data_IF_818346502807
#
_entry.id   IF_818346502807
#
_cell.length_a   1.000
_cell.length_b   1.000
_cell.length_c   1.000
_cell.angle_alpha   90.00
_cell.angle_beta   90.00
_cell.angle_gamma   90.00
#
_symmetry.space_group_name_H-M   'P 1'
#
loop_
_entity.id
_entity.type
_entity.pdbx_description
1 polymer ?
#
# COMPACT_ATOMS: atom_id res chain seq x y z
N UNK A 1 3.39 -14.38 17.05
CA UNK A 1 2.56 -13.90 15.52
C UNK A 1 2.66 -15.00 14.28
N UNK A 2 1.61 -15.55 13.68
CA UNK A 2 1.34 -15.95 12.21
C UNK A 2 2.13 -14.99 11.78
N UNK A 3 2.93 -15.85 10.34
CA UNK A 3 4.02 -14.88 9.84
C UNK A 3 3.53 -15.24 8.45
N UNK A 4 3.29 -14.67 7.22
CA UNK A 4 2.92 -15.09 5.84
C UNK A 4 4.15 -15.52 4.94
N UNK A 5 4.60 -16.63 4.30
CA UNK A 5 5.61 -16.35 3.84
C UNK A 5 5.96 -15.71 2.47
N UNK A 6 6.49 -14.41 2.07
CA UNK A 6 6.39 -14.03 1.18
C UNK A 6 7.55 -13.70 0.11
N UNK A 7 8.38 -14.81 0.53
CA UNK A 7 9.90 -14.04 0.25
C UNK A 7 9.68 -13.98 -1.73
N UNK A 8 9.14 -14.36 -2.50
CA UNK A 8 8.98 -14.32 -3.97
C UNK A 8 8.56 -13.03 -4.59
N UNK A 9 7.87 -12.12 -3.00
CA UNK A 9 7.22 -10.78 -3.44
C UNK A 9 8.64 -9.77 -3.30
N UNK A 10 8.20 -9.31 -4.22
CA UNK A 10 8.79 -7.54 -3.91
C UNK A 10 7.92 -6.83 -3.76
N UNK A 11 8.07 -5.19 -2.48
CA UNK A 11 7.10 -4.38 -2.46
C UNK A 11 7.56 -3.55 -3.94
N UNK A 12 6.67 -2.86 -4.26
CA UNK A 12 6.87 -1.54 -5.11
C UNK A 12 6.38 -0.53 -4.26
N UNK A 13 7.17 0.50 -3.91
CA UNK A 13 6.47 1.48 -3.41
C UNK A 13 6.46 2.98 -4.10
N UNK A 14 5.73 3.81 -5.10
CA UNK A 14 5.35 5.17 -5.41
C UNK A 14 5.48 6.17 -4.28
N UNK A 15 6.21 7.13 -4.23
CA UNK A 15 6.03 8.25 -3.30
C UNK A 15 6.48 9.25 -3.39
N UNK A 16 5.25 10.59 -2.78
CA UNK A 16 5.48 11.90 -3.44
C UNK A 16 5.85 12.48 -2.46
N UNK A 17 5.09 12.64 -1.04
CA UNK A 17 5.40 13.35 0.03
C UNK A 17 5.08 12.89 1.34
N UNK A 18 4.93 13.50 2.33
CA UNK A 18 5.05 13.07 3.61
C UNK A 18 3.34 13.51 3.82
N UNK A 19 2.58 12.41 4.71
CA UNK A 19 0.81 13.37 4.92
C UNK A 19 0.87 14.04 6.81
N UNK A 20 0.07 14.76 7.30
CA UNK A 20 0.13 15.15 8.51
C UNK A 20 -0.47 14.20 9.07
N UNK A 21 -0.24 13.19 9.45
CA UNK A 21 -0.30 11.54 10.27
C UNK A 21 -0.72 12.13 11.38
N UNK A 22 -0.21 13.24 12.31
CA UNK A 22 -0.58 13.58 13.52
C UNK A 22 -1.95 14.18 13.63
N UNK A 23 -2.42 14.70 12.22
CA UNK A 23 -3.56 15.56 12.39
C UNK A 23 -4.82 14.69 12.14
N UNK A 24 -4.68 13.28 11.18
CA UNK A 24 -5.49 12.26 11.17
C UNK A 24 -5.63 11.70 12.92
N UNK A 25 -4.47 10.82 12.96
CA UNK A 25 -4.47 10.21 14.31
C UNK A 25 -5.42 11.16 15.45
N UNK A 26 -5.45 12.36 15.33
CA UNK A 26 -6.09 13.42 16.50
C UNK A 26 -7.16 13.15 16.23
N UNK A 27 -8.27 13.07 14.99
CA UNK A 27 -8.85 13.40 14.60
C UNK A 27 -10.16 12.03 15.33
N UNK A 28 -10.87 12.19 15.99
CA UNK A 28 -11.57 11.16 16.24
C UNK A 28 -12.47 10.06 15.48
N UNK A 29 -13.33 10.68 14.32
CA UNK A 29 -14.27 10.16 13.39
C UNK A 29 -12.97 9.20 12.20
N UNK A 30 -11.94 9.76 11.92
CA UNK A 30 -10.73 9.17 11.56
C UNK A 30 -10.43 8.24 12.44
N UNK A 31 -10.02 7.91 13.06
CA UNK A 31 -9.81 6.90 14.01
C UNK A 31 -11.07 5.93 14.53
N UNK A 32 -12.79 6.36 14.73
CA UNK A 32 -13.36 5.24 14.78
C UNK A 32 -13.81 4.90 13.27
N UNK A 33 -13.45 5.08 12.13
CA UNK A 33 -13.00 4.87 10.67
C UNK A 33 -12.40 3.79 10.67
N UNK A 34 -11.37 3.98 10.78
CA UNK A 34 -9.94 3.13 10.97
C UNK A 34 -10.51 1.99 11.32
N UNK A 35 -10.43 2.04 13.24
CA UNK A 35 -11.10 0.84 13.93
C UNK A 35 -12.45 0.07 13.50
N UNK A 36 -13.61 0.35 12.73
CA UNK A 36 -14.49 0.08 12.08
C UNK A 36 -14.47 -0.77 10.71
N UNK A 37 -13.67 -0.18 9.83
CA UNK A 37 -12.83 -0.78 8.57
C UNK A 37 -11.77 -1.58 8.84
N UNK A 38 -10.72 -1.38 9.37
CA UNK A 38 -10.05 -2.59 10.07
C UNK A 38 -9.93 -3.88 10.43
N UNK A 39 -11.13 -3.64 11.54
CA UNK A 39 -11.83 -4.85 12.17
C UNK A 39 -12.29 -5.97 11.08
N UNK A 40 -12.90 -5.49 9.98
CA UNK A 40 -13.57 -5.86 8.92
C UNK A 40 -12.51 -6.11 7.95
N UNK A 41 -11.75 -5.37 7.81
CA UNK A 41 -10.63 -6.04 6.45
C UNK A 41 -9.94 -6.87 7.32
N UNK A 42 -9.56 -6.82 8.13
CA UNK A 42 -8.73 -7.95 8.98
C UNK A 42 -9.52 -9.62 8.94
N UNK A 43 -10.81 -9.45 9.47
CA UNK A 43 -11.52 -10.76 9.22
C UNK A 43 -11.65 -11.15 7.86
N UNK A 44 -11.50 -10.44 6.85
CA UNK A 44 -11.77 -10.60 5.10
C UNK A 44 -10.15 -11.36 4.69
N UNK A 45 -9.11 -10.80 5.55
CA UNK A 45 -8.37 -11.16 5.50
C UNK A 45 -7.54 -12.70 5.46
N UNK A 46 -8.25 -13.07 6.80
CA UNK A 46 -8.03 -14.27 7.68
C UNK A 46 -8.41 -15.46 6.86
N UNK A 47 -9.48 -15.05 6.55
CA UNK A 47 -10.21 -16.28 5.58
C UNK A 47 -9.78 -16.98 4.39
N UNK A 48 -8.39 -16.38 3.78
CA UNK A 48 -7.51 -16.99 2.51
C UNK A 48 -6.57 -16.22 2.54
N UNK A 49 -5.70 -16.00 3.16
CA UNK A 49 -4.30 -15.08 3.48
C UNK A 49 -3.63 -15.14 1.69
N UNK A 50 -3.50 -14.28 1.28
CA UNK A 50 -2.72 -14.13 -0.04
C UNK A 50 -2.26 -12.55 -0.43
N UNK A 51 -1.03 -12.83 -1.12
CA UNK A 51 -0.60 -11.47 -1.41
C UNK A 51 -1.81 -10.84 -2.17
N UNK A 52 -2.57 -11.34 -3.41
CA UNK A 52 -3.28 -10.52 -3.76
C UNK A 52 -4.40 -9.67 -2.96
N UNK A 53 -4.65 -10.96 -1.57
CA UNK A 53 -5.84 -10.55 -0.64
C UNK A 53 -5.54 -9.72 -0.22
N UNK A 54 -4.37 -9.55 0.15
CA UNK A 54 -3.70 -7.99 0.88
C UNK A 54 -3.84 -7.20 0.11
N UNK A 55 -3.71 -6.61 -1.14
CA UNK A 55 -2.99 -5.67 -1.61
C UNK A 55 -5.04 -4.94 -1.88
N UNK A 56 -5.91 -5.72 -2.44
CA UNK A 56 -7.00 -5.88 -2.14
C UNK A 56 -7.49 -4.96 -1.26
N UNK A 57 -7.62 -6.04 -0.07
CA UNK A 57 -7.99 -5.73 0.64
C UNK A 57 -7.31 -4.68 1.58
N UNK A 58 -6.48 -4.20 1.32
CA UNK A 58 -5.59 -2.59 1.75
C UNK A 58 -6.07 -1.39 0.65
N UNK A 59 -6.42 -1.89 -0.35
CA UNK A 59 -7.24 -0.66 -1.33
C UNK A 59 -8.63 -0.82 -0.61
N UNK A 60 -9.49 -1.38 -0.49
CA UNK A 60 -10.65 -1.52 0.26
C UNK A 60 -10.77 -0.62 1.35
N UNK A 61 -9.28 -0.77 2.43
CA UNK A 61 -9.37 -0.40 3.29
C UNK A 61 -9.09 0.92 3.27
N UNK A 62 -8.00 1.58 1.97
CA UNK A 62 -7.92 2.75 2.36
C UNK A 62 -8.99 3.72 1.06
N UNK A 63 -9.67 2.74 0.50
CA UNK A 63 -10.93 3.66 0.00
C UNK A 63 -11.90 3.89 1.37
N UNK A 64 -12.10 2.82 2.08
CA UNK A 64 -13.46 3.26 3.29
C UNK A 64 -13.11 4.54 4.11
N UNK A 65 -11.42 3.69 4.27
CA UNK A 65 -11.07 4.99 5.19
C UNK A 65 -10.95 6.72 4.68
N UNK A 66 -10.63 6.73 3.11
CA UNK A 66 -11.01 7.86 2.51
C UNK A 66 -9.34 9.02 2.87
N UNK A 67 -8.73 9.10 3.68
CA UNK A 67 -7.79 9.98 3.25
C UNK A 67 -6.61 10.22 2.51
N UNK A 68 -7.28 9.67 1.10
CA UNK A 68 -6.48 9.65 -0.01
C UNK A 68 -6.06 11.70 -0.49
N UNK A 69 -5.16 12.29 -0.66
CA UNK A 69 -4.57 13.22 -1.48
C UNK A 69 -5.80 13.29 -2.64
N UNK A 70 -5.78 14.57 -3.23
CA UNK A 70 -6.60 14.44 -4.87
C UNK A 70 -5.50 13.48 -5.92
N UNK A 71 -4.05 13.98 -5.64
CA UNK A 71 -3.14 13.81 -6.26
C UNK A 71 -2.91 12.27 -6.42
N UNK A 72 -3.08 11.72 -5.25
CA UNK A 72 -3.04 9.80 -4.99
C UNK A 72 -4.70 9.88 -5.64
N UNK A 73 -5.70 9.93 -5.95
CA UNK A 73 -6.60 9.09 -6.27
C UNK A 73 -6.82 9.36 -7.91
N UNK A 74 -6.06 10.47 -8.45
CA UNK A 74 -5.05 10.58 -9.78
C UNK A 74 -4.59 9.83 -10.53
N UNK A 75 -3.76 9.24 -9.64
CA UNK A 75 -2.16 8.14 -9.83
C UNK A 75 -3.20 7.23 -9.69
N UNK A 76 -4.26 6.89 -8.65
CA UNK A 76 -4.83 5.46 -8.66
C UNK A 76 -5.68 5.19 -9.59
N UNK A 77 -6.13 6.18 -9.92
CA UNK A 77 -7.11 5.71 -11.42
C UNK A 77 -6.45 5.50 -12.76
N UNK A 78 -5.08 6.13 -12.72
CA UNK A 78 -4.26 6.07 -13.90
C UNK A 78 -3.44 4.79 -13.80
N UNK A 79 -3.22 4.37 -12.86
CA UNK A 79 -2.75 3.09 -12.14
C UNK A 79 -3.68 1.52 -12.48
N UNK A 80 -4.87 1.66 -12.31
CA UNK A 80 -6.05 1.14 -12.03
C UNK A 80 -6.30 0.86 -13.59
N UNK A 81 -6.23 1.12 -14.94
CA UNK A 81 -6.12 1.11 -15.93
C UNK A 81 -5.25 0.20 -16.43
N UNK A 82 -3.90 -0.01 -15.84
CA UNK A 82 -2.77 -0.98 -16.27
C UNK A 82 -2.84 -2.29 -15.63
N UNK A 83 -3.54 -2.39 -14.48
CA UNK A 83 -3.04 -3.53 -13.49
C UNK A 83 -4.49 -3.56 -12.55
N UNK A 84 -5.67 -3.54 -12.87
CA UNK A 84 -6.88 -3.76 -12.36
C UNK A 84 -6.61 -3.87 -10.67
N UNK A 85 -6.62 -2.62 -10.17
CA UNK A 85 -6.99 -1.91 -8.48
C UNK A 85 -5.68 -2.96 -7.59
N UNK A 86 -3.99 -3.27 -8.22
CA UNK A 86 -3.57 -3.78 -7.67
C UNK A 86 -2.62 -2.55 -6.49
N UNK A 87 -2.75 -1.57 -6.58
CA UNK A 87 -2.00 -0.21 -5.77
C UNK A 87 -3.20 -0.12 -4.80
N UNK A 88 -2.29 0.31 -3.41
CA UNK A 88 -3.01 0.60 -1.95
C UNK A 88 -2.15 1.75 -1.41
N UNK A 89 -2.70 2.69 -0.71
CA UNK A 89 -2.13 3.43 0.34
C UNK A 89 -0.78 3.18 1.21
N UNK A 90 0.04 3.64 1.58
CA UNK A 90 1.05 3.36 2.33
C UNK A 90 0.25 4.55 3.21
N UNK A 91 0.12 3.15 4.07
CA UNK A 91 -0.96 4.34 5.69
C UNK A 91 -0.21 5.20 6.28
N UNK A 92 -1.27 6.48 5.78
CA UNK A 92 -0.46 7.68 6.25
C UNK A 92 0.76 8.75 5.55
N UNK A 93 1.26 7.67 4.35
CA UNK A 93 2.54 8.63 3.19
C UNK A 93 1.09 8.80 2.23
N UNK A 94 2.12 10.02 1.53
CA UNK A 94 1.30 10.33 0.29
C UNK A 94 2.23 9.48 -0.42
N UNK A 95 1.86 8.11 -0.55
CA UNK A 95 2.25 7.11 -1.42
C UNK A 95 1.59 6.18 -1.66
N UNK A 96 2.02 5.33 -2.36
CA UNK A 96 0.94 4.36 -2.66
C UNK A 96 1.66 3.03 -2.97
N UNK A 97 1.83 1.83 -2.69
CA UNK A 97 2.20 0.12 -2.82
C UNK A 97 1.74 -1.04 -3.50
N UNK A 98 2.53 -2.06 -4.70
CA UNK A 98 1.59 -3.05 -4.57
C UNK A 98 2.78 -4.27 -3.87
N UNK A 99 2.03 -5.41 -3.92
CA UNK A 99 2.88 -6.68 -3.97
C UNK A 99 2.89 -7.27 -5.59
N UNK A 100 4.26 -7.58 -5.87
CA UNK A 100 4.58 -7.87 -7.44
C UNK A 100 5.55 -9.80 -6.99
N UNK A 101 5.22 -10.29 -7.61
CA UNK A 101 6.55 -11.04 -7.80
C UNK A 101 7.78 -10.45 -8.40
N UNK A 102 8.87 -11.47 -7.91
CA UNK A 102 10.03 -10.87 -8.40
C UNK A 102 10.16 -10.72 -10.09
N UNK A 103 10.05 -11.73 -10.45
CA UNK A 103 9.84 -11.81 -12.39
C UNK A 103 8.74 -10.47 -12.83
N UNK A 104 7.74 -10.18 -12.21
CA UNK A 104 6.87 -9.23 -12.91
C UNK A 104 7.01 -7.67 -12.36
N UNK A 105 8.39 -7.47 -11.35
CA UNK A 105 8.82 -6.24 -10.79
C UNK A 105 8.81 -5.19 -12.70
N UNK A 106 9.27 -6.17 -13.57
CA UNK A 106 10.01 -4.84 -14.35
C UNK A 106 8.53 -4.54 -15.18
N UNK A 107 7.31 -5.54 -15.20
CA UNK A 107 6.11 -5.00 -15.84
C UNK A 107 5.78 -3.86 -15.32
N UNK A 108 5.25 -4.09 -13.51
CA UNK A 108 4.71 -2.59 -13.16
C UNK A 108 5.69 -1.49 -13.32
N UNK A 109 6.81 -1.71 -13.16
CA UNK A 109 7.91 -0.44 -13.28
C UNK A 109 7.65 0.40 -14.74
N UNK A 110 6.86 -0.36 -15.81
CA UNK A 110 7.14 0.10 -17.29
C UNK A 110 6.06 1.27 -17.13
N UNK A 111 4.78 1.02 -16.11
CA UNK A 111 3.90 2.43 -15.99
C UNK A 111 3.77 3.09 -14.93
N UNK A 112 4.42 2.33 -13.47
CA UNK A 112 5.16 3.50 -12.36
C UNK A 112 5.55 4.75 -12.72
N UNK A 113 6.90 4.00 -13.35
CA UNK A 113 8.10 5.25 -13.82
C UNK A 113 7.11 6.20 -14.61
N UNK A 114 5.95 6.63 -15.06
CA UNK A 114 5.88 7.72 -15.46
C UNK A 114 5.13 9.03 -14.09
N UNK A 115 5.20 8.55 -13.33
CA UNK A 115 4.93 9.42 -12.34
C UNK A 115 6.09 10.49 -11.80
N UNK A 116 6.93 9.78 -12.53
CA UNK A 116 8.44 10.30 -12.07
C UNK A 116 8.63 12.22 -12.68
N UNK A 117 7.94 12.49 -13.74
CA UNK A 117 8.00 13.56 -14.64
C UNK A 117 6.85 14.25 -13.30
N UNK A 118 5.84 14.06 -12.48
CA UNK A 118 5.59 14.69 -11.60
C UNK A 118 5.73 14.27 -10.55
N UNK A 119 6.80 14.50 -10.14
CA UNK A 119 7.47 14.19 -8.51
C UNK A 119 7.22 12.79 -7.66
N UNK A 120 7.11 11.58 -9.01
CA UNK A 120 6.45 10.53 -7.64
C UNK A 120 8.34 9.50 -8.29
N UNK A 121 8.67 9.01 -6.83
CA UNK A 121 9.84 8.52 -6.54
C UNK A 121 9.32 7.04 -6.52
N UNK A 122 9.84 5.91 -7.34
CA UNK A 122 9.98 4.86 -7.02
C UNK A 122 10.95 3.69 -5.86
N UNK A 123 10.38 3.08 -4.92
CA UNK A 123 11.43 2.51 -4.47
C UNK A 123 11.08 0.89 -4.07
N UNK A 124 11.77 0.33 -4.57
CA UNK A 124 11.73 -1.20 -4.77
C UNK A 124 12.33 -2.12 -3.73
N UNK A 125 11.86 -3.09 -2.65
CA UNK A 125 11.70 -3.34 -1.49
C UNK A 125 12.00 -5.24 -1.80
N UNK A 126 12.85 -6.16 -1.00
CA UNK A 126 11.97 -7.04 -0.52
C UNK A 126 11.49 -6.87 1.05
N UNK A 127 10.85 -8.11 1.38
CA UNK A 127 10.08 -8.15 2.92
C UNK A 127 11.12 -8.49 3.47
N UNK A 128 11.03 -8.33 4.24
CA UNK A 128 11.99 -8.48 5.48
C UNK A 128 11.33 -9.19 6.61
N UNK A 129 11.72 -10.58 6.66
CA UNK A 129 11.05 -12.33 7.30
C UNK A 129 11.77 -11.50 9.49
N UNK A 130 12.37 -11.05 9.46
CA UNK A 130 13.77 -11.16 10.10
C UNK A 130 13.18 -10.18 11.51
N UNK A 131 12.92 -9.24 10.84
CA UNK A 131 13.05 -8.03 11.97
C UNK A 131 13.93 -6.90 12.58
N UNK A 132 13.80 -6.46 13.23
CA UNK A 132 14.83 -5.61 13.76
C UNK A 132 16.08 -6.21 14.84
N UNK A 133 17.24 -5.95 14.25
CA UNK A 133 18.42 -6.51 14.78
C UNK A 133 19.25 -5.50 15.41
N UNK A 134 19.91 -5.56 16.52
CA UNK A 134 20.75 -5.04 17.10
C UNK A 134 22.23 -5.19 16.72
N UNK A 135 22.40 -4.14 16.20
CA UNK A 135 24.07 -4.06 15.26
C UNK A 135 24.81 -3.47 16.68
N UNK A 136 25.55 -4.36 16.86
CA UNK A 136 26.98 -3.95 17.99
C UNK A 136 28.05 -3.57 17.51
#
# INVERSE_FOLDING_TARGET
IRKFNWSKFKVVSLHFSALPTKSFLRDRKVRLRINKVGRKALKYFLIKPSAEAFTKISRMFADEVSIYTQRLRDVLSILDKFDGQKFSMNMFGEALFTLVKEDKVGDILSYVNLFRKVGGETIISSIDSVGARIID
#
